data_IF_879496741511
#
_entry.id   IF_879496741511
#
_cell.length_a   1.000
_cell.length_b   1.000
_cell.length_c   1.000
_cell.angle_alpha   90.00
_cell.angle_beta   90.00
_cell.angle_gamma   90.00
#
_symmetry.space_group_name_H-M   'P 1'
#
loop_
_entity.id
_entity.type
_entity.pdbx_description
1 polymer ?
#
# COMPACT_ATOMS: atom_id res chain seq x y z
N UNK A 1 3.17 -6.81 -7.80
CA UNK A 1 4.00 -6.38 -7.12
C UNK A 1 4.26 -7.29 -5.61
N UNK A 2 5.44 -8.24 -5.91
CA UNK A 2 6.05 -8.97 -4.69
C UNK A 2 7.67 -9.29 -4.30
N UNK A 3 7.54 -9.78 -3.29
CA UNK A 3 8.89 -9.14 -2.61
C UNK A 3 9.93 -10.35 -2.31
N UNK A 4 11.07 -10.11 -1.92
CA UNK A 4 11.65 -11.69 -2.06
C UNK A 4 10.95 -12.27 -0.04
N UNK A 5 10.29 -12.00 0.37
CA UNK A 5 9.52 -12.24 1.96
C UNK A 5 7.59 -12.64 1.32
N UNK A 6 7.62 -12.98 0.34
CA UNK A 6 6.05 -13.18 -0.03
C UNK A 6 6.29 -14.53 -0.98
N UNK A 7 5.12 -15.03 -0.14
CA UNK A 7 4.87 -16.62 -0.67
C UNK A 7 3.52 -17.04 -1.33
N UNK A 8 3.57 -18.09 -2.44
CA UNK A 8 2.48 -18.56 -2.80
C UNK A 8 1.54 -19.20 -1.63
N UNK A 9 0.37 -19.14 -1.61
CA UNK A 9 -0.24 -19.73 -0.65
C UNK A 9 -1.29 -20.84 -0.74
N UNK A 10 -2.05 -20.31 -2.07
CA UNK A 10 -3.29 -21.45 -2.91
C UNK A 10 -2.55 -21.52 -4.34
N UNK A 11 -2.97 -22.82 -4.39
CA UNK A 11 -3.16 -23.17 -5.99
C UNK A 11 -4.22 -22.17 -6.89
N UNK A 12 -3.57 -22.15 -8.57
CA UNK A 12 -5.01 -21.67 -9.31
C UNK A 12 -4.81 -20.08 -9.30
N UNK A 13 -3.60 -19.32 -9.04
CA UNK A 13 -3.82 -18.37 -9.03
C UNK A 13 -3.87 -17.61 -10.59
N UNK A 14 -2.82 -18.39 -11.38
CA UNK A 14 -3.10 -18.29 -13.19
C UNK A 14 -4.72 -18.65 -13.59
N UNK A 15 -5.03 -19.52 -13.08
CA UNK A 15 -6.95 -19.41 -13.71
C UNK A 15 -7.52 -18.75 -12.82
N UNK A 16 -7.43 -18.03 -11.73
CA UNK A 16 -8.01 -17.56 -11.09
C UNK A 16 -8.05 -15.55 -11.82
N UNK A 17 -6.63 -15.53 -11.82
CA UNK A 17 -6.72 -14.00 -12.58
C UNK A 17 -7.04 -14.31 -13.89
N UNK A 18 -6.79 -15.16 -14.43
CA UNK A 18 -7.98 -15.50 -16.03
C UNK A 18 -9.13 -15.09 -15.95
N UNK A 19 -9.94 -15.81 -14.76
CA UNK A 19 -11.26 -15.91 -15.06
C UNK A 19 -11.79 -14.56 -14.70
N UNK A 20 -11.02 -13.52 -14.24
CA UNK A 20 -10.95 -12.42 -13.95
C UNK A 20 -10.02 -11.12 -15.13
N UNK A 21 -9.57 -11.50 -16.02
CA UNK A 21 -8.58 -10.50 -16.50
C UNK A 21 -8.96 -9.24 -16.71
N UNK A 22 -9.85 -8.72 -16.07
CA UNK A 22 -10.05 -7.15 -16.68
C UNK A 22 -9.78 -5.87 -14.59
N UNK A 23 -10.23 -7.29 -13.57
CA UNK A 23 -10.09 -6.95 -12.42
C UNK A 23 -9.20 -6.73 -11.79
N UNK A 24 -8.81 -5.18 -11.10
CA UNK A 24 -7.50 -4.74 -10.38
C UNK A 24 -7.91 -5.35 -9.08
N UNK A 25 -7.22 -6.48 -8.27
CA UNK A 25 -7.20 -6.75 -7.14
C UNK A 25 -5.94 -5.56 -6.29
N UNK A 26 -6.95 -5.12 -5.28
CA UNK A 26 -6.00 -3.69 -4.38
C UNK A 26 -6.83 -3.45 -3.63
N UNK A 27 -6.61 -2.98 -2.38
CA UNK A 27 -6.72 -2.50 -0.96
C UNK A 27 -7.09 -1.09 -1.41
N UNK A 28 -7.75 -0.87 -0.97
CA UNK A 28 -8.65 0.83 -0.82
C UNK A 28 -9.01 1.04 0.40
N UNK A 29 -8.52 1.30 0.90
CA UNK A 29 -8.96 1.69 2.64
C UNK A 29 -10.02 3.28 2.85
N UNK A 30 -9.92 3.92 2.26
CA UNK A 30 -10.42 5.03 2.06
C UNK A 30 -10.07 6.10 1.19
N UNK A 31 -11.15 7.51 1.06
CA UNK A 31 -10.77 8.47 0.58
C UNK A 31 -10.44 9.31 1.42
N UNK A 32 -9.27 9.98 1.62
CA UNK A 32 -8.57 10.81 2.10
C UNK A 32 -9.20 12.77 1.53
N UNK A 33 -9.47 13.33 3.08
CA UNK A 33 -9.84 14.43 2.47
C UNK A 33 -8.78 15.60 3.68
N UNK A 34 -8.81 16.84 3.33
CA UNK A 34 -8.08 17.86 3.93
C UNK A 34 -7.90 17.69 5.80
N UNK A 35 -9.22 17.71 6.24
CA UNK A 35 -8.99 16.81 7.56
C UNK A 35 -8.65 15.46 8.01
N UNK A 36 -8.26 14.73 7.36
CA UNK A 36 -7.45 13.49 7.71
C UNK A 36 -6.24 13.58 8.10
N UNK A 37 -5.92 12.67 9.00
CA UNK A 37 -4.39 12.95 9.37
C UNK A 37 -3.16 12.45 7.84
N UNK A 38 -3.91 11.52 7.03
CA UNK A 38 -3.03 11.26 6.18
C UNK A 38 -2.97 11.83 5.25
N UNK A 39 -3.80 13.36 5.12
CA UNK A 39 -3.35 13.85 4.37
C UNK A 39 -2.43 14.56 4.30
N UNK A 40 -1.69 14.79 5.25
CA UNK A 40 0.07 15.19 5.65
C UNK A 40 0.71 14.52 5.19
N UNK A 41 0.69 13.23 4.05
CA UNK A 41 1.50 12.53 3.32
C UNK A 41 1.92 13.21 2.58
N UNK A 42 0.81 14.00 1.74
CA UNK A 42 1.26 14.80 0.46
C UNK A 42 1.03 16.76 0.32
N UNK A 43 0.32 16.90 1.59
CA UNK A 43 0.32 18.56 1.86
C UNK A 43 1.94 18.88 2.37
N UNK A 44 2.08 18.42 3.17
CA UNK A 44 3.67 18.67 3.82
C UNK A 44 4.74 17.98 2.56
N UNK A 45 5.56 18.78 2.58
CA UNK A 45 7.03 18.10 1.69
C UNK A 45 7.86 18.24 3.01
N UNK A 46 8.19 16.75 2.96
CA UNK A 46 9.13 16.30 4.38
C UNK A 46 10.40 16.49 4.27
N UNK A 47 10.98 17.10 5.06
CA UNK A 47 12.21 17.06 5.41
C UNK A 47 13.08 15.44 5.02
N UNK A 48 14.04 15.12 4.17
CA UNK A 48 14.61 14.13 4.27
C UNK A 48 15.01 13.35 5.11
N UNK A 49 15.34 13.79 6.57
CA UNK A 49 15.34 13.23 7.73
C UNK A 49 14.68 12.89 7.73
N UNK A 50 13.32 13.78 8.13
CA UNK A 50 12.16 12.75 8.73
C UNK A 50 11.26 11.97 8.55
N UNK A 51 11.63 11.42 6.81
CA UNK A 51 11.14 10.20 5.81
C UNK A 51 11.87 8.89 6.50
N UNK A 52 12.85 9.19 7.16
CA UNK A 52 13.10 7.42 7.44
C UNK A 52 12.39 7.03 8.54
N UNK A 53 12.49 5.73 8.47
CA UNK A 53 11.01 5.15 9.15
C UNK A 53 12.01 3.74 9.75
N UNK A 54 12.78 4.84 11.45
CA UNK A 54 13.03 3.64 12.01
C UNK A 54 11.93 4.06 13.45
N UNK A 55 12.10 2.45 14.11
CA UNK A 55 10.69 2.46 14.45
C UNK A 55 10.21 3.23 16.42
N UNK A 56 11.58 3.60 16.40
CA UNK A 56 11.65 4.22 17.60
C UNK A 56 12.69 5.69 17.76
N UNK A 57 13.05 6.09 16.72
CA UNK A 57 13.83 7.01 16.48
C UNK A 57 12.62 8.53 16.86
N UNK A 58 13.30 9.60 17.55
CA UNK A 58 13.01 10.88 18.42
C UNK A 58 11.81 11.14 16.49
N UNK A 59 12.23 11.51 15.10
CA UNK A 59 11.40 11.98 14.66
C UNK A 59 10.30 10.83 14.40
N UNK A 60 10.14 9.98 14.79
CA UNK A 60 8.60 9.60 14.61
C UNK A 60 7.43 10.52 15.35
N UNK A 61 7.89 10.77 16.64
CA UNK A 61 7.35 11.94 17.68
C UNK A 61 6.67 13.08 16.73
N UNK A 62 7.83 13.74 16.12
CA UNK A 62 7.84 15.07 15.19
C UNK A 62 6.85 14.81 13.94
N UNK A 63 6.65 13.57 13.24
CA UNK A 63 6.04 13.46 12.35
C UNK A 63 4.79 12.62 12.80
N UNK A 64 4.20 12.64 13.91
CA UNK A 64 3.15 12.51 14.51
C UNK A 64 2.50 13.74 15.27
N UNK A 65 3.38 14.55 15.22
CA UNK A 65 3.25 15.96 15.35
C UNK A 65 2.69 16.84 14.21
N UNK A 66 3.69 16.61 13.46
CA UNK A 66 3.14 17.47 11.93
C UNK A 66 2.02 16.80 11.63
N UNK A 67 1.55 15.72 11.77
CA UNK A 67 0.53 15.35 10.73
C UNK A 67 -1.02 15.76 11.77
N UNK A 68 -0.57 15.76 13.20
CA UNK A 68 -1.64 16.29 13.96
C UNK A 68 -1.76 17.83 13.59
N UNK A 69 -1.13 18.44 13.88
CA UNK A 69 -1.32 19.91 13.36
C UNK A 69 -1.69 20.08 11.91
N UNK A 70 -1.51 19.54 11.25
CA UNK A 70 -2.09 19.38 9.55
C UNK A 70 -3.62 18.83 9.62
N UNK A 71 -3.77 17.78 10.36
CA UNK A 71 -5.14 17.88 10.88
C UNK A 71 -5.87 19.14 11.38
N UNK A 72 -5.49 19.65 11.88
CA UNK A 72 -6.41 21.05 12.74
C UNK A 72 -5.99 21.98 11.84
N UNK A 73 -5.45 21.45 10.07
CA UNK A 73 -5.20 23.19 9.21
C UNK A 73 -4.11 23.64 9.00
N UNK A 74 -3.09 23.34 10.22
CA UNK A 74 -1.98 24.37 10.25
C UNK A 74 -1.02 23.35 9.52
N UNK A 75 -0.19 23.49 8.38
CA UNK A 75 0.35 22.87 7.56
C UNK A 75 1.54 23.51 7.60
N UNK A 76 2.57 22.88 8.41
CA UNK A 76 4.17 23.26 8.40
C UNK A 76 4.71 22.56 7.41
N UNK A 77 5.73 23.44 6.46
CA UNK A 77 6.47 22.75 5.59
C UNK A 77 5.81 22.52 4.30
N UNK A 78 4.75 23.48 4.36
CA UNK A 78 3.50 23.07 2.89
C UNK A 78 4.20 23.07 1.61
N UNK A 79 3.71 21.54 1.67
CA UNK A 79 3.72 21.24 -0.43
C UNK A 79 3.33 22.21 -1.20
N UNK A 80 4.32 22.76 -1.77
CA UNK A 80 4.13 24.09 -2.93
C UNK A 80 3.98 23.90 -4.06
N UNK A 81 4.48 22.51 -4.71
CA UNK A 81 4.24 22.17 -5.64
C UNK A 81 2.82 22.11 -6.49
N UNK A 82 2.86 22.67 -7.69
CA UNK A 82 1.15 23.02 -7.93
C UNK A 82 0.82 21.50 -8.66
N UNK A 83 -0.09 20.81 -8.52
CA UNK A 83 -0.71 19.75 -8.99
C UNK A 83 -2.21 20.75 -9.81
N UNK A 84 -1.94 20.49 -11.09
CA UNK A 84 -3.42 20.94 -11.96
C UNK A 84 -4.47 20.34 -11.76
N UNK A 85 -4.33 18.80 -11.96
CA UNK A 85 -5.85 18.36 -11.80
C UNK A 85 -6.56 18.65 -10.48
N UNK A 86 -7.60 18.30 -10.30
CA UNK A 86 -8.58 18.42 -9.19
C UNK A 86 -8.97 16.75 -9.06
N UNK A 87 -7.79 15.62 -8.43
CA UNK A 87 -7.78 14.39 -7.76
C UNK A 87 -8.49 13.89 -6.91
N UNK A 88 -9.19 13.66 -6.40
CA UNK A 88 -9.46 12.75 -5.16
C UNK A 88 -8.48 11.70 -4.62
N UNK A 89 -7.57 12.13 -3.70
CA UNK A 89 -6.42 11.19 -3.29
C UNK A 89 -7.27 9.52 -2.21
N UNK A 90 -6.56 9.11 -2.23
CA UNK A 90 -7.25 7.91 -2.12
C UNK A 90 -5.91 7.20 -1.11
N UNK A 91 -5.58 7.14 -0.05
CA UNK A 91 -5.33 5.55 0.71
C UNK A 91 -5.39 4.26 0.76
N UNK A 92 -4.88 3.23 0.76
CA UNK A 92 -4.95 2.04 0.68
C UNK A 92 -3.40 1.45 1.02
N UNK A 93 -3.36 -0.43 0.24
CA UNK A 93 -2.17 -1.03 0.77
C UNK A 93 -1.10 -1.30 -0.54
N UNK A 94 0.30 -1.44 -0.32
CA UNK A 94 1.18 -1.05 -1.56
C UNK A 94 1.16 -2.20 -2.89
N UNK A 95 0.37 -3.24 -1.82
CA UNK A 95 0.60 -4.68 -2.97
C UNK A 95 -0.59 -4.37 -3.50
N UNK A 96 -0.79 -4.93 -5.20
CA UNK A 96 -1.79 -5.09 -5.95
C UNK A 96 -1.06 -6.17 -7.37
N UNK A 97 -2.27 -6.89 -7.64
CA UNK A 97 -2.34 -7.20 -8.86
C UNK A 97 -3.49 -6.50 -9.83
N UNK A 98 -2.69 -6.24 -11.48
CA UNK A 98 -3.62 -5.47 -12.39
C UNK A 98 -3.37 -5.73 -13.69
N UNK A 99 -4.61 -6.02 -14.76
CA UNK A 99 -4.29 -6.10 -15.87
C UNK A 99 -3.29 -5.18 -16.25
N UNK A 100 -2.79 -5.35 -17.87
CA UNK A 100 -1.66 -4.67 -18.09
C UNK A 100 -2.16 -3.22 -18.29
N UNK A 101 -3.34 -3.56 -19.41
CA UNK A 101 -3.79 -1.99 -19.69
C UNK A 101 -3.95 -1.23 -18.44
N UNK A 102 -4.02 -1.61 -17.02
CA UNK A 102 -3.96 -0.89 -15.92
C UNK A 102 -2.94 -0.05 -15.79
N UNK A 103 -1.73 -0.86 -15.39
CA UNK A 103 -0.56 -0.31 -15.71
C UNK A 103 0.21 0.37 -16.41
N UNK A 104 -0.62 0.12 -18.20
CA UNK A 104 -0.32 0.95 -19.20
C UNK A 104 -1.03 2.34 -19.23
N UNK A 105 -1.84 2.31 -18.41
CA UNK A 105 -2.46 3.63 -18.40
C UNK A 105 -1.81 4.30 -17.17
N UNK A 106 -1.78 3.86 -16.09
CA UNK A 106 -0.76 4.64 -15.34
C UNK A 106 0.94 5.20 -15.21
N UNK A 107 1.63 4.36 -16.58
CA UNK A 107 2.44 4.83 -16.85
C UNK A 107 2.42 6.15 -18.08
N UNK A 108 1.02 6.02 -18.74
CA UNK A 108 0.75 7.05 -19.65
C UNK A 108 0.63 8.06 -18.80
N UNK A 109 -0.26 8.21 -17.69
CA UNK A 109 -0.68 9.37 -16.98
C UNK A 109 0.53 9.89 -16.04
N UNK A 110 1.14 9.28 -15.77
CA UNK A 110 2.58 9.46 -14.95
C UNK A 110 3.32 10.48 -16.27
N UNK A 111 3.54 9.85 -17.39
CA UNK A 111 4.29 10.58 -18.33
C UNK A 111 3.81 11.63 -18.83
N UNK A 112 2.61 11.99 -19.05
CA UNK A 112 1.14 12.92 -19.24
C UNK A 112 1.52 14.38 -18.18
N UNK A 113 1.38 13.63 -17.14
CA UNK A 113 1.54 14.77 -15.60
C UNK A 113 2.14 14.59 -15.14
N UNK A 114 3.08 15.04 -15.94
CA UNK A 114 4.99 15.20 -14.28
C UNK A 114 4.84 15.88 -13.42
N UNK A 115 4.20 17.16 -13.28
CA UNK A 115 3.09 17.63 -11.81
C UNK A 115 2.92 16.75 -11.05
N UNK A 116 2.35 15.82 -11.70
CA UNK A 116 1.70 14.97 -10.89
C UNK A 116 3.05 14.01 -9.69
N UNK A 117 3.79 13.28 -11.04
CA UNK A 117 4.83 12.69 -10.46
C UNK A 117 5.67 13.67 -9.34
N UNK A 118 5.96 14.85 -9.76
CA UNK A 118 7.03 15.69 -9.07
C UNK A 118 6.57 16.45 -7.11
N UNK A 119 4.59 16.12 -7.32
CA UNK A 119 4.35 16.46 -6.53
C UNK A 119 3.95 15.17 -5.17
N UNK A 120 4.35 14.27 -5.69
CA UNK A 120 4.65 13.02 -4.82
C UNK A 120 6.16 13.29 -3.97
N UNK A 121 7.19 13.74 -4.97
CA UNK A 121 8.46 13.71 -4.70
C UNK A 121 9.22 13.84 -2.89
N UNK A 122 8.88 14.84 -2.37
CA UNK A 122 8.68 15.08 -0.87
C UNK A 122 7.69 14.16 0.27
N UNK A 123 6.58 13.04 -0.97
CA UNK A 123 5.72 12.85 0.45
C UNK A 123 6.35 11.53 1.05
N UNK A 124 5.14 11.42 2.28
CA UNK A 124 5.59 10.24 3.53
C UNK A 124 4.47 9.48 2.86
N UNK A 125 5.86 8.17 2.88
CA UNK A 125 5.08 6.86 2.00
C UNK A 125 3.95 6.69 1.17
N UNK A 126 4.46 7.55 -0.07
CA UNK A 126 4.02 7.99 -1.44
C UNK A 126 3.27 6.48 -2.05
N UNK A 127 3.74 5.60 -1.80
CA UNK A 127 3.46 3.94 -2.13
C UNK A 127 1.94 3.59 -1.32
N UNK A 128 1.63 4.32 -0.41
CA UNK A 128 0.27 4.08 0.48
C UNK A 128 -0.75 4.93 -0.68
N UNK A 129 -0.73 5.64 -1.40
CA UNK A 129 -1.38 6.36 -2.09
C UNK A 129 -1.31 6.87 -3.55
N UNK A 130 0.06 6.83 -3.82
CA UNK A 130 0.29 6.71 -5.33
C UNK A 130 -0.71 6.15 -6.56
N UNK A 131 -0.52 5.34 -6.21
CA UNK A 131 -1.19 3.98 -7.13
C UNK A 131 -2.98 3.82 -7.26
N UNK A 132 -2.80 4.00 -5.76
CA UNK A 132 -4.56 4.37 -4.79
C UNK A 132 -5.43 5.31 -5.81
N UNK A 133 -4.40 6.57 -5.90
CA UNK A 133 -4.99 7.82 -6.32
C UNK A 133 -5.03 7.59 -7.78
N UNK A 134 -4.53 7.23 -8.33
CA UNK A 134 -4.54 6.86 -10.34
C UNK A 134 -5.71 6.07 -10.48
N UNK A 135 -5.31 4.88 -9.56
CA UNK A 135 -7.01 3.87 -10.08
C UNK A 135 -8.16 4.42 -9.69
N UNK A 136 -8.48 4.88 -9.04
CA UNK A 136 -9.60 5.53 -8.29
C UNK A 136 -9.81 6.51 -9.32
N UNK A 137 -9.20 7.58 -9.68
CA UNK A 137 -9.91 8.51 -10.68
C UNK A 137 -9.55 7.93 -11.97
N UNK A 138 -9.60 6.62 -12.83
CA UNK A 138 -9.27 6.20 -13.69
C UNK A 138 -10.81 5.31 -13.94
N UNK A 139 -10.85 4.93 -15.76
CA UNK A 139 -11.90 4.22 -16.03
C UNK A 139 -11.84 3.08 -15.46
N UNK A 140 -11.11 2.53 -14.95
CA UNK A 140 -10.98 0.88 -14.45
C UNK A 140 -11.54 1.48 -12.76
N UNK A 141 -11.89 2.40 -12.41
CA UNK A 141 -12.33 2.26 -10.91
C UNK A 141 -13.53 1.45 -10.36
N UNK A 142 -14.58 1.22 -11.32
CA UNK A 142 -15.31 0.23 -10.96
C UNK A 142 -15.15 -1.13 -11.22
N UNK A 143 -13.89 -1.54 -11.62
CA UNK A 143 -13.11 -3.28 -12.08
C UNK A 143 -12.14 -3.27 -10.83
N UNK A 144 -12.94 -3.16 -9.52
CA UNK A 144 -11.68 -3.44 -8.49
C UNK A 144 -11.99 -3.79 -7.16
N UNK A 145 -11.53 -5.26 -7.15
CA UNK A 145 -11.67 -6.27 -5.89
C UNK A 145 -10.51 -6.30 -4.74
N UNK A 146 -11.16 -6.69 -3.71
CA UNK A 146 -9.78 -6.68 -2.17
C UNK A 146 -8.07 -7.47 -3.17
N UNK A 147 -7.61 -6.89 -2.00
CA UNK A 147 -6.08 -7.47 -2.47
C UNK A 147 -6.35 -8.90 -2.20
N UNK A 148 -5.28 -9.79 -2.73
CA UNK A 148 -4.83 -11.03 -2.82
C UNK A 148 -4.05 -11.81 -2.34
N UNK A 149 -3.47 -11.12 -1.09
CA UNK A 149 -2.20 -10.66 -0.37
C UNK A 149 -2.51 -10.65 0.95
N UNK A 150 -2.31 -11.42 1.99
CA UNK A 150 -2.91 -11.62 2.96
C UNK A 150 -1.65 -11.15 4.01
N UNK A 151 -1.74 -9.86 4.66
CA UNK A 151 -0.23 -8.94 5.47
C UNK A 151 -0.53 -9.12 6.93
N UNK A 152 -0.37 -9.57 7.60
CA UNK A 152 0.09 -9.52 8.86
C UNK A 152 0.21 -8.96 9.70
N UNK A 153 -0.41 -7.62 10.27
CA UNK A 153 0.78 -6.26 10.75
C UNK A 153 0.03 -6.79 12.27
N UNK A 154 1.30 -5.97 12.96
CA UNK A 154 2.04 -5.92 14.48
C UNK A 154 1.02 -5.30 14.99
N UNK A 155 0.80 -6.13 16.39
CA UNK A 155 -0.52 -5.06 17.40
C UNK A 155 0.12 -4.16 18.62
N UNK A 156 1.48 -4.00 18.51
CA UNK A 156 1.84 -2.90 19.02
C UNK A 156 2.51 -2.06 18.64
N UNK A 157 2.29 -0.42 19.82
CA UNK A 157 3.27 0.58 18.95
C UNK A 157 4.21 0.09 17.81
N UNK A 158 5.29 -0.86 18.47
CA UNK A 158 6.34 -0.84 17.36
C UNK A 158 6.05 -1.51 16.01
N UNK A 159 5.30 -1.80 16.13
CA UNK A 159 4.84 -2.92 15.17
C UNK A 159 3.67 -3.12 14.45
N UNK A 160 3.02 -1.91 14.96
CA UNK A 160 1.41 -1.90 14.21
C UNK A 160 1.90 -1.19 12.54
N UNK A 161 2.65 -0.93 12.33
CA UNK A 161 2.75 -0.03 10.99
C UNK A 161 3.90 -1.13 9.96
N UNK A 162 4.12 -2.11 10.42
CA UNK A 162 5.03 -3.09 9.96
C UNK A 162 4.10 -4.11 9.70
N UNK A 163 4.37 -5.26 8.53
CA UNK A 163 4.29 -7.03 8.35
C UNK A 163 5.18 -7.61 9.16
N UNK A 164 4.09 -7.97 10.24
CA UNK A 164 4.90 -9.13 10.92
C UNK A 164 4.99 -10.40 10.41
N UNK A 165 5.87 -11.07 11.20
CA UNK A 165 6.25 -12.67 10.47
C UNK A 165 4.84 -13.60 10.65
N UNK A 166 4.38 -14.32 10.01
CA UNK A 166 3.75 -15.47 9.50
C UNK A 166 3.99 -16.67 10.08
N UNK A 167 3.73 -17.45 10.82
CA UNK A 167 3.55 -18.49 11.75
C UNK A 167 2.24 -19.40 11.75
N UNK A 168 2.85 -20.70 11.81
CA UNK A 168 1.60 -21.80 12.47
C UNK A 168 0.25 -21.51 12.63
N UNK A 169 0.43 -20.63 13.57
CA UNK A 169 -1.12 -20.33 14.33
C UNK A 169 -1.86 -19.10 13.12
N UNK A 170 -1.21 -18.71 12.13
CA UNK A 170 -1.65 -18.17 11.30
C UNK A 170 -2.51 -18.78 10.16
N UNK A 171 -2.16 -19.89 9.80
CA UNK A 171 -2.34 -20.74 8.64
C UNK A 171 -3.77 -20.98 8.53
N UNK A 172 -4.60 -21.38 9.60
CA UNK A 172 -5.73 -21.42 9.43
C UNK A 172 -6.48 -20.12 9.09
N UNK A 173 -6.47 -18.91 9.46
CA UNK A 173 -6.84 -17.57 8.67
C UNK A 173 -6.80 -17.55 7.23
N UNK A 174 -5.44 -17.72 6.89
CA UNK A 174 -4.68 -17.75 5.38
C UNK A 174 -5.42 -18.56 4.65
N UNK A 175 -5.56 -19.85 5.11
CA UNK A 175 -6.56 -20.57 4.70
C UNK A 175 -8.24 -20.44 4.40
N UNK A 176 -8.92 -20.07 5.38
CA UNK A 176 -10.38 -19.60 5.41
C UNK A 176 -10.32 -18.57 4.35
N UNK A 177 -9.26 -17.73 4.06
CA UNK A 177 -9.10 -16.26 3.31
C UNK A 177 -9.29 -16.39 2.18
N UNK A 178 -10.13 -15.51 1.19
CA UNK A 178 -9.71 -15.67 -0.34
C UNK A 178 -8.27 -15.21 -0.80
N UNK A 179 -6.80 -15.74 0.16
CA UNK A 179 -5.88 -15.14 -0.16
C UNK A 179 -4.76 -16.03 -1.16
N UNK A 180 -4.30 -15.60 -2.15
CA UNK A 180 -3.24 -16.48 -3.18
C UNK A 180 -2.00 -16.67 -2.96
N UNK A 181 -1.60 -14.82 -1.89
CA UNK A 181 -0.24 -14.78 -1.53
C UNK A 181 -0.62 -14.40 0.06
N UNK A 182 0.77 -14.56 0.67
CA UNK A 182 1.29 -14.24 2.13
C UNK A 182 2.30 -13.98 2.66
N UNK A 183 2.16 -12.47 3.13
CA UNK A 183 3.39 -11.98 3.84
C UNK A 183 3.59 -11.47 5.20
N UNK A 184 4.62 -11.66 5.54
CA UNK A 184 6.12 -11.87 5.42
C UNK A 184 6.21 -13.55 6.09
N UNK A 185 6.88 -13.74 5.41
CA UNK A 185 7.96 -15.22 5.72
C UNK A 185 9.00 -14.70 6.19
N UNK A 186 9.64 -15.50 6.90
CA UNK A 186 11.09 -15.58 7.36
C UNK A 186 11.57 -17.14 7.40
N UNK A 187 12.65 -17.25 7.03
CA UNK A 187 13.33 -18.63 7.12
C UNK A 187 13.57 -19.21 8.40
N UNK A 188 13.33 -18.79 9.81
CA UNK A 188 13.14 -19.38 10.72
C UNK A 188 11.70 -20.07 10.79
N UNK A 189 10.16 -19.48 10.49
CA UNK A 189 9.39 -20.20 10.87
C UNK A 189 8.87 -21.24 9.80
N UNK A 190 10.31 -22.53 9.32
CA UNK A 190 10.28 -23.05 8.28
C UNK A 190 8.69 -24.06 8.61
N UNK A 191 8.31 -24.03 9.24
CA UNK A 191 6.89 -24.86 9.49
C UNK A 191 5.37 -24.53 8.73
N UNK A 192 5.43 -23.12 9.09
CA UNK A 192 4.33 -22.56 7.82
C UNK A 192 5.16 -22.53 6.50
N UNK A 193 6.53 -21.95 6.67
CA UNK A 193 6.73 -22.54 5.01
C UNK A 193 6.45 -23.76 4.01
N UNK A 194 7.06 -24.73 5.11
CA UNK A 194 7.26 -25.80 4.12
C UNK A 194 5.30 -26.42 4.69
N UNK A 195 4.71 -25.89 5.16
CA UNK A 195 3.25 -26.21 5.14
C UNK A 195 2.89 -25.94 3.59
N UNK A 196 2.66 -24.21 3.41
CA UNK A 196 2.36 -23.58 2.05
C UNK A 196 3.61 -24.41 0.99
N UNK A 197 4.07 -24.82 0.75
CA UNK A 197 5.50 -25.10 -0.12
C UNK A 197 4.96 -26.40 -0.38
N UNK A 198 4.54 -27.51 0.10
CA UNK A 198 3.90 -28.59 0.00
C UNK A 198 2.23 -28.96 -0.67
N UNK A 199 1.70 -27.88 0.12
CA UNK A 199 0.47 -27.58 -0.86
C UNK A 199 0.18 -27.43 -1.64
N UNK A 200 1.19 -26.44 -2.44
CA UNK A 200 1.40 -25.49 -3.90
C UNK A 200 2.17 -26.21 -4.86
N UNK A 201 2.49 -27.55 -4.58
CA UNK A 201 3.35 -28.98 -4.94
C UNK A 201 2.14 -29.45 -5.62
#
# INVERSE_FOLDING_TARGET
LGSGQDLLVKKGLYEYLDSKHNITFIRINKRITENDRESARYRISWPKKLMVRNDMHFYRFIRIFLQFLCKTGIVLFKNNRVYKDSLLFYEGRTWFIAPIAVMDYIVEYVNKHVDFYDYWEDSLASDLMFFQTIIMNSPFREKIEDELMYVKFGKTFKTMNHPVTITNKDVCLIEAGNFFCARKFELEEKEAIDYFINKIK
#
